data_IF_680110767581
#
_entry.id   IF_680110767581
#
_cell.length_a   1.000
_cell.length_b   1.000
_cell.length_c   1.000
_cell.angle_alpha   90.00
_cell.angle_beta   90.00
_cell.angle_gamma   90.00
#
_symmetry.space_group_name_H-M   'P 1'
#
loop_
_entity.id
_entity.type
_entity.pdbx_description
1 polymer ?
#
# COMPACT_ATOMS: atom_id res chain seq x y z
N UNK A 1 35.65 15.74 -10.47
CA UNK A 1 34.87 15.90 -9.16
C UNK A 1 33.57 14.67 -9.11
N UNK A 2 33.71 13.77 -8.99
CA UNK A 2 32.67 12.79 -8.57
C UNK A 2 31.25 13.38 -7.63
N UNK A 3 30.30 14.01 -7.84
CA UNK A 3 29.42 13.84 -7.23
C UNK A 3 28.29 13.11 -6.28
N UNK A 4 28.88 12.64 -5.25
CA UNK A 4 28.33 11.62 -4.50
C UNK A 4 26.65 12.50 -4.13
N UNK A 5 25.43 11.19 -4.68
CA UNK A 5 23.87 12.02 -4.86
C UNK A 5 23.69 11.28 -3.18
N UNK A 6 23.46 12.33 -2.46
CA UNK A 6 22.64 11.85 -1.00
C UNK A 6 21.84 10.64 -1.17
N UNK A 7 21.86 9.32 -0.70
CA UNK A 7 20.83 8.50 -0.54
C UNK A 7 20.91 7.83 0.67
N UNK A 8 21.51 9.25 1.84
CA UNK A 8 22.05 8.34 3.25
C UNK A 8 20.60 8.93 4.37
N UNK A 9 19.59 10.13 3.71
CA UNK A 9 18.85 10.86 4.74
C UNK A 9 18.06 10.07 4.84
N UNK A 10 17.01 9.23 3.86
CA UNK A 10 16.11 8.70 4.24
C UNK A 10 15.83 7.53 5.37
N UNK A 11 16.89 6.51 4.62
CA UNK A 11 17.16 5.32 5.70
C UNK A 11 17.80 6.03 7.14
N UNK A 12 18.20 6.56 7.16
CA UNK A 12 18.47 6.88 8.62
C UNK A 12 17.84 7.38 9.59
N UNK A 13 16.83 8.01 8.86
CA UNK A 13 15.39 8.50 9.52
C UNK A 13 14.42 7.59 9.84
N UNK A 14 14.42 6.60 8.89
CA UNK A 14 13.63 5.46 9.52
C UNK A 14 14.21 4.41 10.21
N UNK A 15 15.71 4.16 10.21
CA UNK A 15 16.11 3.06 11.12
C UNK A 15 16.13 3.83 12.18
N UNK A 16 16.24 5.08 12.88
CA UNK A 16 16.37 5.99 13.87
C UNK A 16 14.84 5.80 14.43
N UNK A 17 13.72 5.91 14.16
CA UNK A 17 12.21 5.40 14.21
C UNK A 17 12.05 4.16 14.28
N UNK A 18 12.61 3.32 14.18
CA UNK A 18 12.78 1.99 14.45
C UNK A 18 13.21 1.76 15.86
N UNK A 19 14.75 2.26 15.78
CA UNK A 19 14.95 2.00 17.32
C UNK A 19 14.22 2.79 18.26
N UNK A 20 13.99 4.36 18.26
CA UNK A 20 12.99 4.64 19.35
C UNK A 20 11.91 4.31 19.65
N UNK A 21 11.08 3.69 19.05
CA UNK A 21 10.00 2.65 18.91
C UNK A 21 10.34 1.60 19.66
N UNK A 22 11.50 0.70 19.86
CA UNK A 22 11.75 -0.59 20.23
C UNK A 22 12.07 -0.09 21.65
N UNK A 23 13.10 1.26 21.68
CA UNK A 23 13.08 1.83 22.97
C UNK A 23 11.97 1.53 24.01
N UNK A 24 10.73 2.51 23.50
CA UNK A 24 9.55 2.74 24.27
C UNK A 24 9.03 1.71 24.22
N UNK A 25 9.14 0.34 23.81
CA UNK A 25 8.39 -0.75 24.12
C UNK A 25 8.96 -1.49 24.83
N UNK A 26 10.38 -1.42 24.90
CA UNK A 26 11.33 -1.18 26.15
C UNK A 26 11.13 -1.27 27.44
N UNK A 27 10.66 0.18 27.68
CA UNK A 27 10.45 1.37 28.40
C UNK A 27 8.88 0.61 29.57
N UNK A 28 7.98 0.68 28.34
CA UNK A 28 6.61 -0.11 28.66
C UNK A 28 6.80 -1.13 29.37
N UNK A 29 7.49 -2.17 29.25
CA UNK A 29 7.38 -3.69 29.38
C UNK A 29 8.48 -3.04 31.26
N UNK A 30 9.46 -2.13 31.13
CA UNK A 30 10.33 -2.16 32.34
C UNK A 30 9.40 -1.80 32.94
N UNK A 31 8.78 -0.51 33.04
CA UNK A 31 8.00 0.10 33.72
C UNK A 31 7.17 -1.11 34.45
N UNK A 32 6.57 -1.91 33.46
CA UNK A 32 5.30 -2.94 34.13
C UNK A 32 5.79 -3.87 35.13
N UNK A 33 7.32 -3.96 34.67
CA UNK A 33 7.89 -4.41 35.53
C UNK A 33 8.59 -4.64 37.38
N UNK A 34 8.77 -2.91 36.67
CA UNK A 34 9.14 -2.46 38.11
C UNK A 34 7.82 -2.07 38.60
N UNK A 35 6.84 -1.74 38.24
CA UNK A 35 5.79 -1.81 39.16
C UNK A 35 5.47 -2.77 39.79
N UNK A 36 5.50 -4.32 39.19
CA UNK A 36 5.05 -5.71 39.67
C UNK A 36 5.98 -5.85 40.93
N UNK A 37 7.05 -5.66 40.63
CA UNK A 37 8.31 -5.17 42.31
C UNK A 37 8.05 -4.55 43.09
N UNK A 38 7.69 -3.36 42.74
CA UNK A 38 7.21 -2.18 44.29
C UNK A 38 5.67 -2.46 44.73
N UNK A 39 4.92 -3.30 44.26
CA UNK A 39 3.60 -3.26 44.42
C UNK A 39 4.03 -4.70 45.60
N UNK A 40 4.91 -5.63 45.35
CA UNK A 40 5.60 -6.75 46.54
C UNK A 40 6.51 -6.52 47.76
N UNK A 41 7.50 -5.30 46.95
CA UNK A 41 7.77 -4.86 48.22
C UNK A 41 7.57 -4.33 49.27
N UNK A 42 6.09 -3.53 48.49
CA UNK A 42 5.12 -2.84 49.78
C UNK A 42 4.33 -3.98 50.22
N UNK A 43 4.39 -5.12 50.02
CA UNK A 43 3.35 -5.94 50.58
C UNK A 43 4.28 -6.33 52.33
N UNK A 44 5.55 -6.02 52.24
CA UNK A 44 5.88 -6.22 53.90
C UNK A 44 6.32 -5.05 54.40
N UNK A 45 6.27 -3.88 54.04
CA UNK A 45 7.03 -2.89 54.30
C UNK A 45 5.67 -1.87 55.24
N UNK A 46 4.19 -1.72 53.91
CA UNK A 46 3.81 -0.96 54.25
C UNK A 46 2.04 -1.44 54.61
N UNK A 47 1.63 -0.85 55.86
CA UNK A 47 0.00 -1.39 56.24
C UNK A 47 -1.07 -1.69 54.97
N UNK A 48 -1.66 -2.55 55.22
CA UNK A 48 -2.80 -2.85 54.04
C UNK A 48 -3.33 -1.61 53.91
N UNK A 49 -4.13 -0.87 55.10
CA UNK A 49 -5.24 0.42 54.66
C UNK A 49 -4.38 1.14 53.63
N UNK A 50 -2.97 1.46 53.97
CA UNK A 50 -2.48 2.45 53.18
C UNK A 50 -1.59 2.17 52.01
N UNK A 51 -1.75 1.29 51.77
CA UNK A 51 -0.84 -0.22 50.73
C UNK A 51 -1.55 0.90 49.20
N UNK A 52 -2.23 1.02 48.74
CA UNK A 52 -2.94 1.38 47.47
C UNK A 52 -2.65 2.80 47.44
N UNK A 53 -2.81 3.87 48.63
CA UNK A 53 -3.07 5.58 48.09
C UNK A 53 -1.17 5.42 47.96
N UNK A 54 -0.56 4.52 48.59
CA UNK A 54 0.84 5.12 48.67
C UNK A 54 1.63 4.34 47.29
N UNK A 55 0.66 3.53 46.46
CA UNK A 55 1.23 2.76 45.43
C UNK A 55 0.89 3.54 44.52
N UNK A 56 -0.03 3.93 44.57
CA UNK A 56 -0.81 5.28 43.14
C UNK A 56 0.07 6.14 43.57
N UNK A 57 0.64 6.60 44.41
CA UNK A 57 1.21 7.94 44.17
C UNK A 57 2.78 7.50 43.60
N UNK A 58 3.25 6.31 44.02
CA UNK A 58 4.74 6.26 43.43
C UNK A 58 4.54 6.11 41.71
N UNK A 59 3.84 5.07 41.75
CA UNK A 59 3.30 5.10 39.80
C UNK A 59 2.97 5.85 39.47
N UNK A 60 2.54 6.96 39.97
CA UNK A 60 1.96 8.49 38.87
C UNK A 60 3.25 8.65 37.91
N UNK A 61 4.37 9.43 38.50
CA UNK A 61 5.09 10.25 37.79
C UNK A 61 5.60 9.50 36.65
N UNK A 62 6.01 7.81 37.02
CA UNK A 62 7.10 6.82 36.11
C UNK A 62 5.45 6.78 34.78
N UNK A 63 4.60 6.68 35.65
CA UNK A 63 3.14 6.45 34.43
C UNK A 63 3.07 7.54 33.19
N UNK A 64 3.16 9.03 34.05
CA UNK A 64 2.95 9.98 33.35
C UNK A 64 3.83 10.37 31.91
N UNK A 65 5.22 10.03 32.19
CA UNK A 65 6.06 9.97 31.54
C UNK A 65 6.28 9.17 30.44
N UNK A 66 5.84 7.50 30.56
CA UNK A 66 5.53 7.17 29.71
C UNK A 66 4.23 7.08 28.67
N UNK A 67 2.94 7.50 29.22
CA UNK A 67 1.75 7.79 28.27
C UNK A 67 1.85 9.47 27.93
N UNK A 68 2.85 10.73 28.33
CA UNK A 68 3.43 11.61 27.76
C UNK A 68 3.92 11.03 26.44
N UNK A 69 4.85 10.54 26.52
CA UNK A 69 5.85 9.85 24.84
C UNK A 69 5.10 9.10 24.09
N UNK A 70 3.97 8.04 24.32
CA UNK A 70 2.72 7.93 23.58
C UNK A 70 2.41 8.43 23.11
N UNK A 71 1.59 9.68 23.39
CA UNK A 71 0.79 10.79 23.06
C UNK A 71 1.70 11.49 22.02
N UNK A 72 2.97 12.38 22.28
CA UNK A 72 4.02 12.38 21.74
C UNK A 72 4.28 11.99 20.29
N UNK A 73 3.86 10.38 20.35
CA UNK A 73 4.44 9.57 19.07
C UNK A 73 3.27 9.57 17.82
N UNK A 74 2.24 9.97 18.97
CA UNK A 74 0.89 9.98 17.95
C UNK A 74 0.36 10.91 16.87
N UNK A 75 0.66 11.99 18.32
CA UNK A 75 0.82 13.80 17.73
C UNK A 75 1.81 14.09 16.43
N UNK A 76 2.85 13.08 16.78
CA UNK A 76 4.14 13.07 15.60
C UNK A 76 3.37 12.31 14.03
N UNK A 77 3.18 11.52 14.08
CA UNK A 77 1.89 10.42 13.12
C UNK A 77 1.27 11.29 12.61
N UNK A 78 0.26 12.33 13.72
CA UNK A 78 -0.86 13.17 12.92
C UNK A 78 0.07 14.28 11.94
N UNK A 79 1.12 14.88 12.73
CA UNK A 79 1.31 15.76 11.59
C UNK A 79 2.18 15.54 10.58
N UNK A 80 2.98 14.26 10.38
CA UNK A 80 3.45 13.62 8.71
C UNK A 80 2.27 13.17 8.31
N UNK A 81 1.01 12.64 8.55
CA UNK A 81 -0.13 12.47 8.05
C UNK A 81 -0.61 13.69 7.55
N UNK A 82 -0.79 15.03 7.65
CA UNK A 82 -1.59 16.09 7.46
C UNK A 82 -0.36 16.71 6.16
N UNK A 83 1.14 15.88 6.21
CA UNK A 83 2.33 16.78 4.83
C UNK A 83 1.94 15.32 3.96
N UNK A 84 1.16 14.32 3.99
CA UNK A 84 1.00 13.22 2.80
C UNK A 84 2.21 12.17 3.21
N UNK A 85 2.58 12.25 4.34
CA UNK A 85 4.10 11.28 4.73
C UNK A 85 3.03 9.65 5.67
N UNK A 86 2.61 9.16 4.83
CA UNK A 86 1.95 8.09 5.77
C UNK A 86 2.34 6.78 6.19
N UNK A 87 3.33 6.89 5.52
CA UNK A 87 5.26 6.11 6.20
C UNK A 87 5.06 6.09 7.62
N UNK A 88 4.95 7.50 8.40
CA UNK A 88 5.44 7.47 9.58
C UNK A 88 4.22 7.19 10.64
N UNK A 89 2.83 6.63 10.49
CA UNK A 89 2.10 5.82 10.93
C UNK A 89 2.56 4.66 11.66
N UNK A 90 3.49 3.79 10.33
CA UNK A 90 3.82 2.32 11.05
C UNK A 90 4.50 2.25 12.27
N UNK A 91 5.01 3.49 12.80
CA UNK A 91 5.54 3.07 14.23
C UNK A 91 4.94 3.24 14.85
N UNK A 92 3.30 2.91 15.39
CA UNK A 92 2.07 3.14 16.02
C UNK A 92 2.07 1.52 16.17
N UNK A 93 2.19 0.63 15.05
CA UNK A 93 1.40 -0.19 15.02
C UNK A 93 2.12 -1.40 15.90
N UNK A 94 3.58 -1.25 15.95
CA UNK A 94 4.41 -2.36 16.80
C UNK A 94 3.59 -1.80 18.32
N UNK A 95 3.62 -0.76 18.72
CA UNK A 95 3.65 -0.06 19.95
C UNK A 95 2.42 -0.29 20.48
N UNK A 96 0.92 -0.48 19.80
CA UNK A 96 -0.20 -0.53 19.88
C UNK A 96 -0.52 -2.26 20.05
N UNK A 97 0.27 -2.80 19.45
CA UNK A 97 0.24 -4.39 19.57
C UNK A 97 0.69 -4.65 20.74
N UNK A 98 1.74 -3.96 21.17
CA UNK A 98 2.90 -4.42 22.69
C UNK A 98 1.59 -3.78 23.39
N UNK A 99 0.89 -2.75 23.74
CA UNK A 99 0.35 -2.41 24.52
C UNK A 99 -0.51 -2.72 24.96
N UNK A 100 -1.50 -3.86 24.20
CA UNK A 100 -2.43 -5.18 24.08
C UNK A 100 -2.19 -5.77 24.71
N UNK A 101 -0.67 -6.30 24.50
CA UNK A 101 -0.58 -7.90 25.07
C UNK A 101 -0.48 -7.72 26.77
N UNK A 102 0.24 -6.31 27.29
CA UNK A 102 0.54 -5.76 28.58
C UNK A 102 -0.57 -5.49 29.29
N UNK A 103 -1.53 -5.15 29.01
CA UNK A 103 -2.52 -4.59 29.24
C UNK A 103 -3.30 -5.10 30.18
N UNK A 104 -3.49 -6.79 30.59
CA UNK A 104 -4.47 -7.41 31.28
C UNK A 104 -3.55 -7.16 32.38
N UNK A 105 -1.86 -7.54 32.24
CA UNK A 105 -1.15 -7.26 33.28
C UNK A 105 -1.22 -5.77 34.22
N UNK A 106 -0.99 -4.75 33.51
CA UNK A 106 -0.94 -3.29 33.65
C UNK A 106 -2.61 -2.99 34.52
N UNK A 107 -3.86 -3.70 33.80
CA UNK A 107 -4.71 -3.42 34.48
C UNK A 107 -4.59 -4.29 36.32
N UNK A 108 -4.66 -5.40 36.25
CA UNK A 108 -4.38 -6.13 37.70
C UNK A 108 -3.03 -5.54 38.04
N UNK A 109 -2.10 -5.17 37.96
CA UNK A 109 -0.80 -4.65 39.24
C UNK A 109 -1.46 -3.11 39.84
N UNK A 110 -2.56 -2.26 38.48
CA UNK A 110 -3.28 -0.84 38.94
C UNK A 110 -4.71 -1.50 39.71
N UNK A 111 -4.89 -2.69 40.25
CA UNK A 111 -6.12 -2.80 40.63
C UNK A 111 -6.51 -2.21 42.56
N UNK A 112 -6.85 -1.26 42.46
CA UNK A 112 -7.20 -0.59 43.78
C UNK A 112 -6.63 1.01 43.65
N UNK A 113 -6.04 0.74 42.71
CA UNK A 113 -5.18 2.36 42.19
C UNK A 113 -6.69 3.21 42.31
N UNK A 114 -6.55 5.16 41.99
CA UNK A 114 -7.48 5.45 41.95
C UNK A 114 -7.43 5.48 40.02
N UNK A 115 -8.82 5.85 39.95
CA UNK A 115 -9.61 5.92 38.24
C UNK A 115 -9.07 6.48 37.45
N UNK A 116 -8.20 7.81 37.93
CA UNK A 116 -7.45 8.13 36.85
C UNK A 116 -6.49 7.63 36.51
N UNK A 117 -5.70 7.25 37.30
CA UNK A 117 -4.24 6.44 37.24
C UNK A 117 -4.91 4.83 35.92
N UNK A 118 -5.51 4.16 36.69
CA UNK A 118 -6.35 3.04 35.60
C UNK A 118 -6.82 3.31 34.36
N UNK A 119 -7.02 4.26 34.34
CA UNK A 119 -7.52 4.67 32.86
C UNK A 119 -6.40 5.32 31.77
N UNK A 120 -5.31 5.83 32.60
CA UNK A 120 -3.98 6.10 31.28
C UNK A 120 -3.68 5.35 30.45
N UNK A 121 -3.67 3.94 30.61
CA UNK A 121 -3.38 3.29 29.71
C UNK A 121 -4.29 2.69 28.70
N UNK A 122 -5.19 2.65 28.77
CA UNK A 122 -6.69 2.79 28.05
C UNK A 122 -6.57 3.80 26.98
N UNK A 123 -6.47 4.84 27.54
CA UNK A 123 -6.67 6.32 27.29
C UNK A 123 -5.94 6.15 26.15
N UNK A 124 -4.18 6.09 26.33
CA UNK A 124 -2.90 6.28 25.68
C UNK A 124 -3.82 5.03 24.11
N UNK A 125 -3.87 3.90 24.37
CA UNK A 125 -4.87 3.02 23.66
C UNK A 125 -5.49 3.43 22.38
N UNK A 126 -6.20 4.11 22.93
CA UNK A 126 -7.47 4.72 22.27
C UNK A 126 -7.24 6.03 22.09
N UNK A 127 -5.80 6.93 21.78
CA UNK A 127 -5.79 7.84 21.18
C UNK A 127 -4.79 6.94 20.15
N UNK A 128 -3.61 6.31 20.27
CA UNK A 128 -2.71 5.72 19.32
C UNK A 128 -3.60 4.50 18.27
N UNK A 129 -4.68 3.94 18.60
CA UNK A 129 -5.59 3.31 17.83
C UNK A 129 -6.40 4.15 16.76
N UNK A 130 -7.25 5.61 17.53
CA UNK A 130 -7.80 6.37 16.90
C UNK A 130 -6.55 7.17 15.41
N UNK A 131 -5.51 7.50 15.99
CA UNK A 131 -4.46 7.82 15.46
C UNK A 131 -4.29 7.16 14.23
N UNK A 132 -3.83 5.90 14.41
CA UNK A 132 -3.74 4.57 13.32
C UNK A 132 -4.63 4.46 12.16
N UNK A 133 -6.17 4.28 13.03
CA UNK A 133 -7.42 4.40 12.25
C UNK A 133 -7.54 5.01 11.16
N UNK A 134 -7.60 6.45 11.35
CA UNK A 134 -7.61 7.46 11.06
C UNK A 134 -6.80 8.03 9.99
N UNK A 135 -5.73 7.20 9.93
CA UNK A 135 -4.25 7.32 9.25
C UNK A 135 -4.59 6.44 7.55
N UNK A 136 -5.23 5.24 8.25
CA UNK A 136 -5.75 4.06 6.97
C UNK A 136 -6.64 4.66 6.18
N UNK A 137 -7.47 5.48 6.99
CA UNK A 137 -8.72 5.65 5.95
C UNK A 137 -8.14 7.11 5.43
N UNK A 138 -7.65 8.06 5.87
CA UNK A 138 -7.04 9.27 5.03
C UNK A 138 -5.76 8.84 3.93
N UNK A 139 -5.16 7.86 4.30
CA UNK A 139 -4.58 7.02 3.28
C UNK A 139 -5.54 6.21 1.93
N UNK A 140 -6.47 5.89 2.05
CA UNK A 140 -7.20 5.91 0.58
C UNK A 140 -7.98 7.06 0.12
N UNK A 141 -8.37 8.16 0.91
CA UNK A 141 -8.91 9.23 0.48
C UNK A 141 -7.96 10.21 -0.01
N UNK A 142 -6.80 9.52 0.05
CA UNK A 142 -5.30 10.44 -0.92
C UNK A 142 -4.72 9.84 -1.91
N UNK A 143 -5.43 8.54 -1.85
CA UNK A 143 -5.31 7.68 -3.32
C UNK A 143 -6.43 7.97 -4.22
N UNK A 144 -7.54 8.36 -4.02
CA UNK A 144 -8.95 8.58 -4.79
C UNK A 144 -8.34 9.82 -5.12
N UNK A 145 -7.76 11.16 -4.43
CA UNK A 145 -8.05 12.23 -4.55
C UNK A 145 -6.61 12.50 -5.16
N UNK A 146 -5.94 11.62 -5.68
CA UNK A 146 -4.16 11.81 -6.54
C UNK A 146 -5.04 12.32 -8.04
N UNK A 147 -4.06 13.65 -8.57
CA UNK A 147 -4.14 14.20 -9.42
C UNK A 147 -3.74 13.71 -10.62
N UNK A 148 -5.00 13.56 -11.53
CA UNK A 148 -4.99 12.30 -12.74
C UNK A 148 -4.06 12.62 -13.76
N UNK A 149 -3.32 14.45 -14.47
CA UNK A 149 -2.39 14.88 -14.91
C UNK A 149 -1.18 14.39 -13.78
N UNK A 150 -1.07 14.42 -12.63
CA UNK A 150 -0.01 14.47 -12.01
C UNK A 150 1.74 13.71 -12.59
N UNK A 151 2.26 13.90 -12.97
CA UNK A 151 3.50 12.65 -13.55
C UNK A 151 3.29 12.02 -14.72
N UNK A 152 2.29 11.58 -15.45
CA UNK A 152 2.17 10.65 -15.95
C UNK A 152 3.09 10.13 -17.15
N UNK A 153 3.69 8.62 -17.12
CA UNK A 153 5.21 8.38 -17.13
C UNK A 153 4.63 8.40 -18.80
N UNK A 154 5.57 8.57 -19.59
CA UNK A 154 5.44 8.81 -21.45
C UNK A 154 5.31 7.21 -21.88
N UNK A 155 6.19 6.74 -21.19
CA UNK A 155 6.54 5.27 -21.60
C UNK A 155 5.26 4.21 -21.43
N UNK A 156 4.48 4.58 -20.72
CA UNK A 156 3.19 3.41 -19.84
C UNK A 156 3.78 2.82 -18.68
N UNK A 157 5.02 3.10 -18.22
CA UNK A 157 5.34 2.69 -16.81
C UNK A 157 4.70 2.05 -15.66
N UNK A 158 4.59 1.36 -14.49
CA UNK A 158 4.38 1.40 -13.34
C UNK A 158 4.60 2.66 -12.96
N UNK A 159 3.09 3.18 -12.43
CA UNK A 159 3.13 4.82 -11.77
C UNK A 159 3.43 4.97 -10.42
N UNK A 160 4.27 5.99 -10.19
CA UNK A 160 4.91 6.10 -8.75
C UNK A 160 3.18 5.59 -7.59
N UNK A 161 2.34 5.90 -7.67
CA UNK A 161 1.23 6.05 -6.66
C UNK A 161 1.05 4.48 -6.34
N UNK A 162 1.38 3.34 -7.50
CA UNK A 162 0.90 2.35 -7.76
C UNK A 162 1.85 2.03 -6.44
N UNK A 163 3.27 2.18 -6.82
CA UNK A 163 4.80 1.61 -6.18
C UNK A 163 4.59 2.12 -4.72
N UNK A 164 3.95 3.59 -4.02
CA UNK A 164 3.45 3.98 -2.90
C UNK A 164 2.32 3.18 -2.09
N UNK A 165 2.09 3.14 -3.32
CA UNK A 165 0.77 2.21 -2.28
C UNK A 165 0.91 0.93 -1.61
N UNK A 166 1.92 0.00 -3.00
CA UNK A 166 2.66 -1.50 -2.32
C UNK A 166 3.03 -1.44 -1.25
N UNK A 167 4.22 -0.25 -0.99
CA UNK A 167 5.17 -0.10 -0.64
C UNK A 167 4.68 0.25 1.12
N UNK A 168 3.39 0.47 1.01
CA UNK A 168 2.47 1.20 2.39
C UNK A 168 1.83 -0.37 2.98
N UNK A 169 1.47 -0.71 1.99
CA UNK A 169 0.61 -1.69 2.31
C UNK A 169 1.55 -3.06 2.99
N UNK A 170 2.66 -3.17 2.27
CA UNK A 170 3.50 -4.59 2.62
C UNK A 170 3.96 -4.91 4.01
N UNK A 171 4.56 -3.67 5.03
CA UNK A 171 4.61 -3.71 6.12
C UNK A 171 3.12 -3.91 7.36
N UNK A 172 1.96 -3.60 6.80
CA UNK A 172 0.80 -3.78 7.50
C UNK A 172 0.56 -5.02 7.60
N UNK A 173 1.00 -6.24 6.46
CA UNK A 173 0.73 -7.77 6.87
C UNK A 173 1.16 -8.14 8.28
N UNK A 174 1.99 -7.74 9.01
CA UNK A 174 2.84 -8.23 10.35
C UNK A 174 1.69 -7.70 11.23
N UNK A 175 0.45 -6.94 11.30
CA UNK A 175 -0.02 -6.04 12.32
C UNK A 175 -1.25 -6.37 11.50
N UNK A 176 -1.66 -7.64 10.96
CA UNK A 176 -3.03 -7.55 9.99
C UNK A 176 -4.02 -7.48 11.51
N UNK A 177 -3.81 -8.20 12.62
CA UNK A 177 -4.85 -8.34 13.65
C UNK A 177 -4.78 -7.00 14.04
N UNK A 178 -3.81 -6.59 14.41
CA UNK A 178 -3.47 -4.84 15.45
C UNK A 178 -4.32 -3.76 14.33
N UNK A 179 -3.78 -3.92 12.94
CA UNK A 179 -4.68 -2.74 12.64
C UNK A 179 -6.10 -3.00 11.98
N UNK A 180 -6.49 -4.28 12.09
CA UNK A 180 -7.90 -4.72 11.73
C UNK A 180 -8.37 -4.43 12.98
N UNK A 181 -8.18 -4.33 14.30
CA UNK A 181 -8.83 -3.99 15.66
C UNK A 181 -8.35 -2.64 15.93
N UNK A 182 -7.83 -2.12 15.51
CA UNK A 182 -7.51 -0.46 15.27
C UNK A 182 -9.07 0.01 14.25
N UNK A 183 -9.24 -0.09 13.30
CA UNK A 183 -10.40 0.18 12.07
C UNK A 183 -11.82 -0.59 12.49
N UNK A 184 -11.98 -1.36 13.62
CA UNK A 184 -12.95 -1.94 14.29
C UNK A 184 -13.24 -1.19 15.36
N UNK A 185 -12.51 -0.53 16.47
CA UNK A 185 -12.92 0.07 17.08
C UNK A 185 -13.25 2.12 16.96
N UNK A 186 -12.51 1.91 15.64
CA UNK A 186 -12.95 3.37 15.43
C UNK A 186 -14.13 3.15 13.99
N UNK A 187 -14.98 2.45 14.03
CA UNK A 187 -15.78 2.59 13.07
C UNK A 187 -17.24 1.83 13.59
N UNK A 188 -16.95 0.97 14.85
CA UNK A 188 -18.12 0.68 15.31
C UNK A 188 -17.79 1.43 16.98
N UNK A 189 -18.89 2.32 17.78
CA UNK A 189 -18.35 2.61 18.93
C UNK A 189 -18.69 1.52 20.19
N UNK A 190 -17.44 0.67 19.93
CA UNK A 190 -17.44 -0.58 20.75
C UNK A 190 -16.52 -0.06 21.91
N UNK A 191 -17.10 -0.75 22.46
CA UNK A 191 -16.46 -0.40 24.21
C UNK A 191 -15.31 -1.07 24.25
N UNK A 192 -13.90 -0.11 24.33
CA UNK A 192 -12.49 -0.37 24.20
C UNK A 192 -11.94 -1.66 25.55
N UNK A 193 -13.35 -2.34 25.90
CA UNK A 193 -12.85 -3.78 26.77
C UNK A 193 -13.02 -4.67 26.45
N UNK A 194 -13.89 -5.00 25.04
CA UNK A 194 -14.18 -6.27 24.41
C UNK A 194 -12.99 -6.96 23.76
N UNK A 195 -12.64 -7.74 24.12
CA UNK A 195 -11.59 -8.69 23.19
C UNK A 195 -12.11 -9.41 21.65
N UNK A 196 -11.69 -8.38 20.77
CA UNK A 196 -11.27 -8.20 19.68
C UNK A 196 -11.10 -9.52 19.11
N UNK A 197 -12.23 -10.16 18.24
CA UNK A 197 -11.61 -11.64 17.98
C UNK A 197 -10.93 -11.35 16.72
N UNK A 198 -9.69 -12.12 16.90
CA UNK A 198 -8.34 -12.05 16.12
C UNK A 198 -9.18 -12.13 14.42
N UNK A 199 -10.10 -13.51 14.36
CA UNK A 199 -10.87 -13.47 13.07
C UNK A 199 -11.63 -12.37 12.11
N UNK A 200 -12.20 -11.57 13.23
CA UNK A 200 -13.07 -10.56 12.93
C UNK A 200 -12.18 -9.29 12.52
N UNK A 201 -10.73 -8.96 13.14
CA UNK A 201 -10.52 -7.91 13.21
C UNK A 201 -9.13 -8.43 11.63
N UNK A 202 -8.97 -9.76 11.18
CA UNK A 202 -8.31 -10.07 10.47
C UNK A 202 -8.80 -9.94 9.07
N UNK A 203 -10.48 -10.22 9.15
CA UNK A 203 -11.39 -10.20 8.16
C UNK A 203 -11.64 -8.48 7.73
N UNK A 204 -11.84 -7.80 8.83
CA UNK A 204 -11.67 -5.86 8.83
C UNK A 204 -10.46 -6.03 8.52
N UNK A 205 -9.15 -6.15 8.29
CA UNK A 205 -8.16 -5.61 7.52
C UNK A 205 -8.24 -6.03 6.42
N UNK A 206 -8.48 -7.15 6.06
CA UNK A 206 -8.45 -7.62 4.40
C UNK A 206 -9.87 -6.88 3.72
N UNK A 207 -10.29 -6.55 4.02
CA UNK A 207 -11.76 -5.60 3.52
C UNK A 207 -10.81 -4.43 3.34
N UNK A 208 -10.28 -3.88 4.13
CA UNK A 208 -9.27 -2.74 4.11
C UNK A 208 -8.69 -2.65 2.64
N UNK A 209 -7.77 -3.77 3.08
CA UNK A 209 -7.22 -4.16 1.75
C UNK A 209 -7.26 -3.99 0.83
N UNK A 210 -8.36 -4.84 0.26
CA UNK A 210 -9.43 -4.89 -0.87
C UNK A 210 -9.40 -3.15 -1.39
N UNK A 211 -10.10 -2.78 -0.29
CA UNK A 211 -11.01 -0.91 -0.36
C UNK A 211 -9.94 -0.42 -1.05
N UNK A 212 -8.61 -0.06 -0.49
CA UNK A 212 -7.46 0.78 -1.29
C UNK A 212 -7.41 0.23 -2.23
N UNK A 213 -7.03 -1.11 -2.69
CA UNK A 213 -6.58 -1.52 -3.98
C UNK A 213 -7.76 -1.50 -4.96
N UNK A 214 -8.90 -1.25 -4.98
CA UNK A 214 -10.17 -0.87 -5.28
C UNK A 214 -9.65 0.46 -5.74
N UNK A 215 -9.54 1.41 -4.91
CA UNK A 215 -9.43 3.09 -4.73
C UNK A 215 -8.11 2.99 -5.95
N UNK A 216 -7.20 2.21 -5.90
CA UNK A 216 -6.01 2.52 -6.37
C UNK A 216 -6.50 1.84 -8.03
N UNK A 217 -6.93 1.10 -8.20
CA UNK A 217 -7.39 0.17 -9.31
C UNK A 217 -8.47 1.38 -10.16
N UNK A 218 -9.43 2.26 -9.72
CA UNK A 218 -10.03 3.37 -10.57
C UNK A 218 -9.40 4.65 -10.58
N UNK A 219 -8.36 4.74 -10.19
CA UNK A 219 -7.56 5.99 -10.20
C UNK A 219 -6.62 5.71 -11.31
N UNK A 220 -5.96 5.10 -11.05
CA UNK A 220 -5.84 4.42 -12.49
C UNK A 220 -5.90 4.56 -14.07
N UNK A 221 -7.38 3.93 -13.56
CA UNK A 221 -7.90 3.63 -14.53
C UNK A 221 -8.36 5.21 -15.52
N UNK A 222 -8.78 6.15 -14.56
CA UNK A 222 -8.59 8.08 -14.63
C UNK A 222 -7.60 8.20 -15.18
N UNK A 223 -6.47 8.00 -14.74
CA UNK A 223 -5.05 8.32 -15.15
C UNK A 223 -4.87 8.02 -16.57
N UNK A 224 -4.97 6.63 -16.82
CA UNK A 224 -5.15 5.95 -17.91
C UNK A 224 -5.67 6.72 -19.43
N UNK A 225 -7.14 7.31 -18.71
CA UNK A 225 -7.68 8.10 -20.14
C UNK A 225 -7.26 9.36 -20.62
N UNK A 226 -6.05 10.06 -19.81
CA UNK A 226 -5.13 11.57 -19.89
C UNK A 226 -4.28 10.85 -20.87
N UNK A 227 -4.22 10.09 -21.50
CA UNK A 227 -3.07 9.75 -22.41
C UNK A 227 -3.61 10.25 -23.69
N UNK A 228 -3.04 10.93 -24.42
CA UNK A 228 -3.15 11.46 -26.13
C UNK A 228 -3.23 10.24 -26.95
N UNK A 229 -2.59 9.19 -26.56
CA UNK A 229 -2.42 8.00 -27.63
C UNK A 229 -3.21 7.07 -26.70
N UNK A 230 -4.35 6.81 -27.30
CA UNK A 230 -4.90 5.40 -26.89
C UNK A 230 -4.29 4.55 -26.81
N UNK A 231 -3.35 3.93 -27.53
CA UNK A 231 -2.46 2.59 -27.27
C UNK A 231 -1.49 2.33 -26.08
N UNK A 232 -1.58 3.57 -25.34
CA UNK A 232 -0.39 3.09 -24.36
C UNK A 232 -1.59 3.49 -23.14
N UNK A 233 -2.73 3.54 -23.06
CA UNK A 233 -3.54 3.41 -22.20
C UNK A 233 -3.31 1.81 -21.26
N UNK A 234 -3.85 1.19 -22.77
CA UNK A 234 -3.81 -0.55 -22.39
C UNK A 234 -2.44 -1.17 -21.92
N UNK A 235 -1.21 -0.60 -22.21
CA UNK A 235 0.19 -0.55 -21.43
C UNK A 235 0.27 -0.48 -20.03
N UNK A 236 -0.47 0.83 -19.74
CA UNK A 236 -0.08 1.48 -18.90
C UNK A 236 -1.29 0.76 -17.49
N UNK A 237 -2.11 0.36 -17.46
CA UNK A 237 -2.99 -0.58 -17.23
C UNK A 237 -2.38 -1.87 -16.91
N UNK A 238 -1.65 -2.05 -18.00
CA UNK A 238 -1.30 -3.58 -17.95
C UNK A 238 0.07 -3.57 -17.15
N UNK A 239 1.00 -2.59 -17.45
CA UNK A 239 2.26 -2.56 -16.35
C UNK A 239 1.40 -2.32 -14.79
N UNK A 240 0.70 -1.78 -14.45
CA UNK A 240 0.42 -1.23 -12.70
C UNK A 240 -0.27 -3.07 -12.19
N UNK A 241 -1.18 -3.31 -12.71
CA UNK A 241 -1.98 -4.65 -12.41
C UNK A 241 -1.00 -5.35 -12.29
N UNK A 242 -0.14 -5.42 -13.53
CA UNK A 242 0.98 -7.18 -13.57
C UNK A 242 1.85 -6.66 -12.60
N UNK A 243 1.90 -5.02 -11.51
CA UNK A 243 3.03 -5.05 -10.73
C UNK A 243 2.23 -5.02 -9.41
N UNK A 244 0.96 -4.59 -9.17
CA UNK A 244 0.31 -4.95 -7.87
C UNK A 244 0.34 -6.96 -7.98
N UNK A 245 -0.52 -7.44 -9.12
CA UNK A 245 -0.57 -8.85 -8.68
C UNK A 245 0.70 -9.29 -8.31
N UNK A 246 1.90 -8.94 -8.94
CA UNK A 246 2.89 -9.97 -8.79
C UNK A 246 3.41 -9.52 -7.00
N UNK A 247 2.96 -8.19 -6.71
CA UNK A 247 3.16 -7.72 -5.43
C UNK A 247 2.79 -8.17 -4.55
N UNK A 248 1.39 -8.09 -4.32
CA UNK A 248 0.55 -8.47 -3.38
C UNK A 248 0.79 -10.09 -2.95
N UNK A 249 0.89 -11.02 -3.93
CA UNK A 249 1.03 -12.39 -4.54
C UNK A 249 2.48 -12.65 -3.43
N UNK A 250 3.82 -11.43 -4.09
CA UNK A 250 4.93 -12.09 -3.26
C UNK A 250 5.22 -11.67 -1.88
N UNK A 251 4.37 -10.70 -1.24
CA UNK A 251 4.33 -10.08 -0.13
C UNK A 251 3.07 -11.27 0.81
N UNK A 252 2.34 -12.34 0.25
CA UNK A 252 1.52 -12.62 0.94
C UNK A 252 0.43 -12.21 1.04
N UNK A 253 0.32 -10.81 1.30
CA UNK A 253 -0.86 -10.09 0.79
C UNK A 253 -2.15 -10.74 0.82
N UNK A 254 -1.91 -11.48 -1.23
CA UNK A 254 -3.34 -12.32 -1.27
C UNK A 254 -3.59 -12.82 -0.59
N UNK A 255 -3.05 -13.35 -0.04
CA UNK A 255 -3.80 -14.71 1.18
C UNK A 255 -4.84 -14.07 1.99
N UNK A 256 -4.33 -13.04 2.52
CA UNK A 256 -5.04 -12.29 3.36
C UNK A 256 -6.01 -11.98 2.73
N UNK A 257 -6.15 -11.37 1.80
CA UNK A 257 -7.27 -10.66 0.81
C UNK A 257 -8.61 -11.83 0.80
N UNK A 258 -7.69 -12.99 0.21
CA UNK A 258 -8.21 -14.09 0.00
C UNK A 258 -9.49 -14.55 1.24
N UNK A 259 -9.27 -14.17 2.44
CA UNK A 259 -10.21 -14.00 3.61
C UNK A 259 -11.11 -13.48 3.21
N UNK A 260 -11.63 -12.45 2.75
CA UNK A 260 -12.69 -11.64 2.39
C UNK A 260 -13.22 -11.42 0.43
N UNK A 261 -12.16 -11.85 0.18
CA UNK A 261 -12.44 -12.13 -1.74
C UNK A 261 -11.85 -13.22 -1.79
N UNK A 262 -12.01 -14.28 -2.39
CA UNK A 262 -11.51 -15.22 -3.17
C UNK A 262 -11.04 -14.89 -4.15
N UNK A 263 -11.52 -13.89 -4.89
CA UNK A 263 -11.87 -13.99 -6.82
C UNK A 263 -10.49 -12.91 -7.07
N UNK A 264 -10.32 -12.43 -6.00
CA UNK A 264 -8.95 -11.05 -6.19
C UNK A 264 -8.07 -11.29 -7.33
N UNK A 265 -7.35 -12.38 -6.77
CA UNK A 265 -6.31 -12.76 -7.80
C UNK A 265 -6.80 -13.31 -9.37
N UNK A 266 -8.20 -14.19 -9.55
CA UNK A 266 -8.60 -13.98 -10.71
C UNK A 266 -9.28 -12.58 -11.34
N UNK A 267 -9.87 -11.59 -10.64
CA UNK A 267 -9.78 -10.38 -11.40
C UNK A 267 -8.68 -9.88 -11.62
N UNK A 268 -7.28 -9.81 -10.73
CA UNK A 268 -6.27 -9.17 -11.38
C UNK A 268 -6.02 -9.90 -12.86
N UNK A 269 -5.63 -11.02 -13.03
CA UNK A 269 -5.39 -11.91 -14.20
C UNK A 269 -6.39 -11.66 -14.92
N UNK A 270 -7.53 -11.51 -15.55
CA UNK A 270 -8.91 -11.13 -16.20
C UNK A 270 -8.13 -10.09 -17.11
N UNK A 271 -8.35 -8.79 -15.93
CA UNK A 271 -7.91 -7.28 -16.18
C UNK A 271 -6.18 -7.51 -16.82
N UNK A 272 -5.67 -8.28 -16.72
CA UNK A 272 -4.64 -8.24 -17.59
C UNK A 272 -4.63 -8.77 -18.40
N UNK A 273 -5.65 -10.02 -18.57
CA UNK A 273 -5.73 -10.69 -20.27
C UNK A 273 -6.47 -9.67 -20.96
N UNK A 274 -7.39 -8.61 -20.57
CA UNK A 274 -8.56 -7.97 -21.21
C UNK A 274 -7.28 -6.72 -21.59
N UNK A 275 -6.44 -5.95 -21.08
CA UNK A 275 -5.48 -5.32 -21.21
C UNK A 275 -4.48 -5.71 -21.97
N UNK A 276 -4.18 -6.76 -22.31
CA UNK A 276 -3.29 -7.50 -23.70
C UNK A 276 -4.26 -7.43 -25.13
N UNK A 277 -5.86 -8.01 -24.50
CA UNK A 277 -6.64 -8.00 -25.96
C UNK A 277 -6.71 -6.56 -26.70
N UNK A 278 -6.76 -5.61 -25.53
CA UNK A 278 -7.15 -4.13 -26.30
C UNK A 278 -5.63 -3.47 -26.89
N UNK A 279 -4.41 -3.68 -26.35
CA UNK A 279 -3.39 -3.76 -26.93
C UNK A 279 -3.28 -4.18 -28.57
N UNK A 280 -3.44 -5.47 -28.26
CA UNK A 280 -3.64 -6.46 -29.45
C UNK A 280 -4.43 -5.95 -30.58
N UNK A 281 -5.56 -5.20 -30.07
CA UNK A 281 -5.88 -4.79 -31.10
C UNK A 281 -5.55 -3.36 -31.68
N UNK A 282 -4.82 -2.84 -30.79
CA UNK A 282 -3.88 -1.76 -31.58
C UNK A 282 -3.35 -1.68 -32.54
N UNK A 283 -3.00 -3.30 -32.74
CA UNK A 283 -2.26 -3.74 -34.34
C UNK A 283 -2.73 -4.15 -35.34
N UNK A 284 -4.33 -4.19 -35.19
CA UNK A 284 -4.88 -4.64 -36.34
C UNK A 284 -5.44 -3.85 -37.41
N UNK A 285 -4.79 -2.58 -37.35
CA UNK A 285 -5.08 -1.58 -38.82
C UNK A 285 -3.41 -1.65 -39.08
N UNK A 286 -2.47 -1.48 -38.17
CA UNK A 286 -1.14 -1.83 -38.66
C UNK A 286 -0.81 -3.19 -39.45
N UNK A 287 -1.42 -4.47 -38.64
CA UNK A 287 -1.44 -5.64 -39.04
C UNK A 287 -2.50 -5.48 -40.88
N UNK A 288 -3.76 -4.87 -40.38
CA UNK A 288 -4.12 -4.74 -41.80
C UNK A 288 -3.35 -4.28 -43.35
N UNK A 289 -2.50 -3.42 -42.88
CA UNK A 289 -1.93 -2.76 -43.91
C UNK A 289 -0.79 -3.74 -44.63
N UNK A 290 -0.19 -3.89 -43.44
CA UNK A 290 0.79 -5.26 -43.75
C UNK A 290 0.27 -6.04 -44.42
N UNK A 291 -0.36 -6.84 -44.19
CA UNK A 291 -1.31 -8.82 -44.88
C UNK A 291 -2.27 -7.95 -46.34
N UNK A 292 -2.75 -6.86 -46.05
CA UNK A 292 -3.48 -6.19 -47.40
C UNK A 292 -2.33 -6.08 -48.28
N UNK A 293 -1.29 -5.62 -48.07
CA UNK A 293 -0.32 -5.01 -49.40
C UNK A 293 0.20 -6.86 -49.62
N UNK A 294 0.10 -7.29 -48.96
CA UNK A 294 0.56 -9.13 -49.03
C UNK A 294 -0.27 -9.74 -49.75
N UNK A 295 -1.47 -8.92 -50.41
CA UNK A 295 -2.08 -9.66 -51.41
C UNK A 295 -1.21 -9.57 -52.60
N UNK A 296 -0.54 -10.52 -53.39
CA UNK A 296 0.34 -10.04 -54.39
C UNK A 296 0.06 -9.34 -55.31
N UNK A 297 0.19 -8.15 -55.56
CA UNK A 297 0.09 -7.46 -56.75
C UNK A 297 0.44 -8.23 -58.01
N UNK A 298 0.61 -9.76 -57.92
CA UNK A 298 0.31 -10.19 -59.03
C UNK A 298 -1.21 -10.79 -59.51
N UNK A 299 -1.32 -11.23 -58.43
CA UNK A 299 -3.42 -11.67 -58.71
C UNK A 299 -4.35 -10.32 -59.52
N UNK A 300 -3.94 -9.29 -58.58
CA UNK A 300 -4.61 -8.04 -58.72
C UNK A 300 -4.32 -7.42 -60.28
N UNK A 301 -2.94 -7.85 -60.95
CA UNK A 301 -2.20 -7.16 -61.89
C UNK A 301 -2.95 -7.88 -63.41
N UNK A 302 -3.19 -9.17 -62.83
CA UNK A 302 -3.77 -9.91 -63.97
C UNK A 302 -5.52 -10.42 -64.46
N UNK A 303 -5.82 -9.80 -63.57
CA UNK A 303 -8.09 -9.14 -63.92
C UNK A 303 -7.84 -8.29 -64.16
N UNK A 304 -7.28 -7.05 -64.63
CA UNK A 304 -7.75 -6.04 -65.19
C UNK A 304 -7.67 -5.36 -66.67
N UNK A 305 -8.44 -5.01 -67.43
CA UNK A 305 -8.26 -4.03 -68.73
C UNK A 305 -7.21 -3.05 -68.44
N UNK A 306 -6.29 -2.93 -69.70
CA UNK A 306 -5.27 -2.30 -69.69
C UNK A 306 -5.48 -0.37 -69.38
N UNK A 307 -6.45 -0.19 -69.68
CA UNK A 307 -7.15 1.28 -69.38
C UNK A 307 -7.10 1.68 -68.38
N UNK A 308 -7.09 1.00 -67.13
CA UNK A 308 -7.26 1.20 -65.19
C UNK A 308 -5.62 1.12 -64.94
N UNK A 309 -4.63 0.49 -65.62
CA UNK A 309 -3.31 1.14 -65.80
C UNK A 309 -2.50 2.26 -65.12
N UNK A 310 -2.63 3.17 -65.89
CA UNK A 310 -2.44 4.64 -65.97
C UNK A 310 -3.16 5.63 -64.52
N UNK A 311 -4.49 4.89 -63.89
CA UNK A 311 -5.00 5.54 -62.93
C UNK A 311 -4.95 5.50 -61.37
N UNK A 312 -3.92 4.55 -60.95
CA UNK A 312 -3.93 4.46 -59.45
C UNK A 312 -2.64 5.19 -58.82
N UNK A 313 -3.21 6.54 -58.20
CA UNK A 313 -2.39 6.90 -57.61
C UNK A 313 -1.22 5.95 -56.48
N UNK A 314 0.08 5.75 -57.00
CA UNK A 314 0.66 5.57 -55.44
C UNK A 314 0.14 5.24 -54.63
N UNK A 315 0.20 4.09 -53.40
CA UNK A 315 -1.02 4.64 -52.18
C UNK A 315 0.18 4.21 -51.42
N UNK A 316 1.36 5.65 -51.37
CA UNK A 316 2.05 5.83 -50.42
C UNK A 316 1.95 6.24 -49.09
N UNK A 317 2.31 5.31 -48.07
CA UNK A 317 1.38 5.69 -46.72
C UNK A 317 2.27 7.07 -46.55
N UNK A 318 1.02 7.71 -45.54
CA UNK A 318 1.27 9.15 -45.26
C UNK A 318 2.45 9.46 -44.29
N UNK A 319 3.29 10.48 -43.94
CA UNK A 319 4.34 10.59 -43.27
C UNK A 319 3.60 10.33 -41.83
N UNK A 320 2.62 10.81 -41.35
CA UNK A 320 1.79 10.84 -40.31
C UNK A 320 1.62 9.28 -40.12
N UNK A 321 0.96 8.32 -41.09
CA UNK A 321 0.72 6.74 -40.65
C UNK A 321 2.15 5.84 -40.81
N UNK A 322 3.45 6.41 -41.68
CA UNK A 322 5.15 5.88 -40.99
C UNK A 322 5.63 5.97 -39.71
N UNK A 323 5.33 7.43 -38.84
CA UNK A 323 5.12 8.22 -37.96
C UNK A 323 4.81 7.47 -36.57
N UNK A 324 3.10 6.91 -37.05
CA UNK A 324 2.83 6.00 -36.17
C UNK A 324 2.97 4.57 -35.98
N UNK A 325 3.12 4.14 -37.08
CA UNK A 325 3.55 2.93 -37.22
C UNK A 325 5.21 3.07 -36.28
N UNK A 326 6.46 3.79 -36.63
CA UNK A 326 7.48 3.91 -35.95
C UNK A 326 7.30 4.01 -34.15
N UNK A 327 5.99 5.27 -33.95
CA UNK A 327 5.77 4.76 -32.27
C UNK A 327 5.24 4.10 -31.89
N UNK A 328 4.72 3.10 -32.36
CA UNK A 328 4.06 1.89 -31.87
C UNK A 328 5.20 0.65 -31.70
N UNK A 329 6.30 0.68 -33.26
CA UNK A 329 7.28 -0.41 -33.11
C UNK A 329 8.19 0.20 -31.81
N UNK A 330 8.25 1.32 -31.46
CA UNK A 330 9.23 1.92 -30.44
C UNK A 330 8.29 2.04 -28.93
N UNK A 331 7.48 1.52 -29.25
CA UNK A 331 6.68 1.31 -28.01
C UNK A 331 6.54 -0.23 -27.35
N UNK A 332 6.81 -1.17 -28.81
CA UNK A 332 6.65 -2.69 -28.62
C UNK A 332 8.42 -2.99 -28.15
N UNK A 333 8.95 -1.98 -28.61
CA UNK A 333 10.84 -2.14 -28.16
C UNK A 333 10.92 -1.86 -26.42
N UNK A 334 10.09 -0.96 -26.16
CA UNK A 334 10.67 -0.66 -25.03
C UNK A 334 9.87 -1.88 -24.19
N UNK A 335 8.18 -1.91 -24.95
CA UNK A 335 7.67 -3.30 -24.16
C UNK A 335 8.27 -4.78 -23.89
N UNK A 336 9.25 -4.99 -24.98
CA UNK A 336 10.08 -6.34 -24.91
C UNK A 336 11.44 -5.82 -24.35
N UNK A 337 12.25 -4.50 -24.06
CA UNK A 337 13.02 -4.25 -23.18
C UNK A 337 13.19 -3.99 -21.98
N UNK A 338 11.95 -3.81 -21.46
CA UNK A 338 11.03 -3.73 -20.07
C UNK A 338 10.61 -5.00 -19.75
N UNK A 339 10.27 -6.11 -20.76
CA UNK A 339 10.41 -7.32 -20.42
C UNK A 339 11.18 -7.96 -20.14
N UNK A 340 12.51 -7.79 -20.85
CA UNK A 340 13.56 -8.37 -20.39
C UNK A 340 14.55 -7.92 -19.57
N UNK A 341 14.54 -6.87 -19.24
CA UNK A 341 15.14 -6.46 -17.73
C UNK A 341 14.13 -6.55 -16.43
N UNK A 342 13.08 -7.17 -16.71
CA UNK A 342 12.31 -7.10 -15.76
C UNK A 342 12.00 -9.27 -15.54
N UNK A 343 12.43 -9.04 -16.46
CA UNK A 343 12.60 -11.41 -16.64
C UNK A 343 13.79 -10.93 -16.71
N UNK A 344 14.58 -11.37 -15.68
CA UNK A 344 16.25 -12.15 -15.36
C UNK A 344 15.90 -13.24 -15.76
N UNK A 345 14.91 -14.41 -16.32
CA UNK A 345 14.84 -15.26 -17.01
C UNK A 345 13.13 -15.46 -17.22
N UNK A 346 12.83 -16.25 -18.15
CA UNK A 346 12.08 -17.45 -19.17
C UNK A 346 11.75 -16.71 -20.25
N UNK A 347 11.87 -17.75 -21.51
CA UNK A 347 11.29 -17.66 -22.53
C UNK A 347 10.06 -17.54 -22.58
N UNK A 348 9.20 -17.06 -23.75
CA UNK A 348 7.51 -16.88 -24.07
C UNK A 348 7.48 -16.60 -25.40
N UNK A 349 8.55 -17.50 -26.29
CA UNK A 349 7.50 -17.44 -27.16
C UNK A 349 8.22 -18.78 -28.01
N UNK A 350 7.65 -19.68 -27.21
CA UNK A 350 7.62 -21.68 -27.52
C UNK A 350 5.72 -21.44 -27.68
N UNK A 351 4.89 -21.17 -28.47
CA UNK A 351 4.24 -22.14 -28.80
C UNK A 351 3.79 -21.07 -29.94
#
# INVERSE_FOLDING_TARGET
SKGHRRQGSYNDSVENLDVEVEIYITQLSALLKLMQSEAQLMSCIIPDKNRRTVFDGIVQQSLDSVVSEGEMLATQAKKSINKHEFMSVLSIFPVVKHLRSIKPDFDYTLEGCSTPTRSKLASMLSTLGSTGAKALEDFIESIKNDPERASMPKDGTVHELTNRTIIFLEPLLDYSETAGAMLLMHGEQAAPSEAVDAKKSKMKFADYMTKVLSALGLNLSNKSETYNDPTLRPVFMLNNYNYILKSITRSGLLNLIHLCNKDVGQYYEDQIHEQKRLYSESWSKVLHYILEIDEPLSQQRLMMPDVKRLMMPDVKLKDKEKQNIKDKFSVSKNYLEIRLSLSGNINLFKQ
#
